data_IF_936004235450
#
_entry.id   IF_936004235450
#
_cell.length_a   1.000
_cell.length_b   1.000
_cell.length_c   1.000
_cell.angle_alpha   90.00
_cell.angle_beta   90.00
_cell.angle_gamma   90.00
#
_symmetry.space_group_name_H-M   'P 1'
#
loop_
_entity.id
_entity.type
_entity.pdbx_description
1 polymer ?
#
# COMPACT_ATOMS: atom_id res chain seq x y z
N UNK A 1 -9.98 2.64 8.19
CA UNK A 1 -9.35 1.94 9.12
C UNK A 1 -9.48 0.49 9.05
N UNK A 2 -7.97 -0.24 9.25
CA UNK A 2 -7.30 -1.33 9.50
C UNK A 2 -7.86 -2.01 11.04
N UNK A 3 -8.28 -3.20 10.98
CA UNK A 3 -8.90 -3.84 12.81
C UNK A 3 -6.98 -4.55 12.93
N UNK A 4 -7.08 -4.30 14.14
CA UNK A 4 -5.98 -4.52 15.07
C UNK A 4 -5.53 -6.23 14.49
N UNK A 5 -6.57 -6.95 13.90
CA UNK A 5 -6.02 -8.54 13.18
C UNK A 5 -5.62 -8.07 11.84
N UNK A 6 -5.43 -6.95 11.22
CA UNK A 6 -5.42 -6.83 9.99
C UNK A 6 -6.91 -6.75 8.88
N UNK A 7 -6.50 -6.96 7.99
CA UNK A 7 -7.37 -6.83 6.50
C UNK A 7 -6.32 -6.44 5.13
N UNK A 8 -7.35 -6.49 3.87
CA UNK A 8 -7.01 -6.06 2.98
C UNK A 8 -7.52 -4.48 2.73
N UNK A 9 -6.28 -3.85 2.10
CA UNK A 9 -6.27 -2.72 1.71
C UNK A 9 -6.49 -2.17 0.12
N UNK A 10 -6.77 -1.35 -0.13
CA UNK A 10 -6.99 -0.81 -1.70
C UNK A 10 -6.40 0.38 -1.78
N UNK A 11 -4.97 0.67 -1.98
CA UNK A 11 -4.40 1.90 -2.01
C UNK A 11 -4.31 2.37 -3.26
N UNK A 12 -4.80 4.19 -3.57
CA UNK A 12 -4.78 4.23 -4.92
C UNK A 12 -4.12 5.92 -5.03
N UNK A 13 -2.91 5.73 -5.79
CA UNK A 13 -2.21 6.78 -5.83
C UNK A 13 -1.83 7.35 -8.02
N UNK A 14 -2.07 8.59 -7.81
CA UNK A 14 -1.56 9.60 -9.17
C UNK A 14 -0.10 9.48 -8.83
N UNK A 15 0.71 8.99 -9.79
CA UNK A 15 1.95 8.76 -9.89
C UNK A 15 2.38 8.80 -10.96
N UNK A 16 3.74 9.68 -11.45
CA UNK A 16 4.22 9.38 -12.78
C UNK A 16 4.82 8.17 -13.11
N UNK A 17 4.33 7.82 -14.41
CA UNK A 17 4.29 6.86 -15.29
C UNK A 17 5.60 6.19 -15.12
N UNK A 18 6.87 6.44 -14.53
CA UNK A 18 8.07 5.82 -14.56
C UNK A 18 8.11 5.33 -13.29
N UNK A 19 7.38 5.83 -12.05
CA UNK A 19 7.37 5.36 -10.96
C UNK A 19 6.25 4.51 -10.26
N UNK A 20 5.05 4.19 -11.64
CA UNK A 20 3.47 3.53 -11.23
C UNK A 20 3.63 2.95 -10.14
N UNK A 21 4.56 2.10 -10.03
CA UNK A 21 4.42 0.88 -8.81
C UNK A 21 5.79 0.83 -7.81
N UNK A 22 6.97 1.26 -8.23
CA UNK A 22 7.63 1.39 -7.09
C UNK A 22 7.41 2.41 -6.21
N UNK A 23 6.86 3.45 -6.54
CA UNK A 23 6.27 4.69 -5.28
C UNK A 23 5.37 3.97 -4.47
N UNK A 24 4.01 3.61 -5.16
CA UNK A 24 3.28 3.82 -4.36
C UNK A 24 3.11 1.94 -3.71
N UNK A 25 3.74 1.22 -3.75
CA UNK A 25 4.01 0.07 -3.09
C UNK A 25 4.99 0.49 -1.60
N UNK A 26 6.18 1.25 -1.99
CA UNK A 26 6.93 1.71 -1.00
C UNK A 26 5.86 2.57 -0.41
N UNK A 27 5.23 3.06 -0.57
CA UNK A 27 4.43 3.86 0.72
C UNK A 27 3.43 2.93 1.52
N UNK A 28 3.12 2.04 0.75
CA UNK A 28 2.22 0.85 1.48
C UNK A 28 2.92 0.58 2.47
N UNK A 29 4.33 -0.36 2.09
CA UNK A 29 5.12 -0.77 3.05
C UNK A 29 5.19 0.03 4.23
N UNK A 30 5.55 1.71 3.85
CA UNK A 30 6.41 2.31 5.09
C UNK A 30 5.28 3.11 5.98
N UNK A 31 3.95 3.27 5.09
CA UNK A 31 2.55 3.50 6.19
C UNK A 31 1.80 1.89 6.62
N UNK A 32 2.28 0.77 6.80
CA UNK A 32 2.11 -0.78 7.42
C UNK A 32 3.11 -0.56 8.80
N UNK A 33 3.34 0.82 9.27
CA UNK A 33 4.29 0.81 10.39
C UNK A 33 4.75 -0.74 11.00
N UNK A 34 5.61 -1.67 10.37
CA UNK A 34 6.67 -2.73 10.59
C UNK A 34 5.48 -3.97 10.60
N UNK A 35 4.03 -3.90 10.34
CA UNK A 35 3.11 -5.12 10.44
C UNK A 35 3.72 -5.78 9.07
N UNK A 36 3.27 -6.96 8.97
CA UNK A 36 3.61 -7.64 7.31
C UNK A 36 2.40 -7.22 6.21
N UNK A 37 3.22 -7.15 5.67
CA UNK A 37 2.70 -6.73 3.99
C UNK A 37 2.55 -7.22 2.99
N UNK A 38 1.75 -7.91 2.05
CA UNK A 38 1.58 -8.98 1.06
C UNK A 38 0.85 -8.42 0.15
N UNK A 39 1.44 -7.90 -0.73
CA UNK A 39 1.21 -7.45 -2.26
C UNK A 39 0.23 -8.55 -3.07
N UNK A 40 -1.31 -8.57 -3.23
CA UNK A 40 -2.18 -9.34 -3.77
C UNK A 40 -1.99 -8.75 -5.13
N UNK A 41 -2.08 -7.65 -5.82
CA UNK A 41 -1.88 -6.94 -6.78
C UNK A 41 -2.21 -5.86 -7.06
N UNK A 42 -1.08 -5.28 -8.09
CA UNK A 42 -1.14 -4.05 -8.69
C UNK A 42 -1.59 -3.80 -10.56
N UNK A 43 -2.41 -2.82 -10.37
CA UNK A 43 -2.83 -2.17 -11.63
C UNK A 43 -3.02 -0.74 -11.76
N UNK A 44 -2.72 -0.36 -13.39
CA UNK A 44 -3.19 1.15 -13.94
C UNK A 44 -4.54 1.13 -13.54
N UNK A 45 -5.53 1.74 -13.53
CA UNK A 45 -6.82 1.90 -13.32
C UNK A 45 -6.75 2.80 -14.80
N UNK A 46 -5.94 3.86 -14.31
CA UNK A 46 -6.62 5.01 -15.86
C UNK A 46 -5.21 5.96 -15.83
N UNK A 47 -4.62 6.65 -17.11
CA UNK A 47 -3.77 7.13 -17.67
C UNK A 47 -4.26 8.70 -16.86
N UNK A 48 -4.10 9.36 -15.66
CA UNK A 48 -4.75 10.82 -15.76
C UNK A 48 -4.41 11.82 -16.27
N UNK A 49 -2.94 11.78 -16.66
CA UNK A 49 -2.49 12.92 -17.45
C UNK A 49 -1.23 12.25 -18.42
N UNK A 50 -0.81 13.13 -19.20
CA UNK A 50 0.81 12.91 -20.07
C UNK A 50 1.95 12.77 -18.75
N UNK A 51 2.45 11.45 -19.18
CA UNK A 51 3.49 10.83 -18.07
C UNK A 51 2.19 10.40 -16.90
N UNK A 52 1.33 10.80 -16.42
CA UNK A 52 0.81 10.25 -15.15
C UNK A 52 -0.05 8.79 -14.86
N UNK A 53 -0.05 8.24 -14.24
CA UNK A 53 -0.91 6.75 -14.13
C UNK A 53 -1.61 6.89 -13.09
N UNK A 54 -2.79 6.74 -12.76
CA UNK A 54 -3.69 6.51 -11.65
C UNK A 54 -3.70 4.89 -11.28
N UNK A 55 -3.14 4.82 -10.31
CA UNK A 55 -2.85 2.77 -9.95
C UNK A 55 -3.48 2.55 -8.73
N UNK A 56 -3.66 1.69 -8.80
CA UNK A 56 -4.60 0.76 -7.24
C UNK A 56 -3.14 -0.35 -6.66
N UNK A 57 -3.01 -0.63 -5.58
CA UNK A 57 -2.55 -1.28 -4.73
C UNK A 57 -3.05 -2.14 -4.00
N UNK A 58 -3.55 -3.35 -4.32
CA UNK A 58 -3.97 -4.31 -3.47
C UNK A 58 -3.19 -5.09 -2.04
N UNK A 59 -2.87 -4.76 -1.20
CA UNK A 59 -2.27 -5.33 -0.31
C UNK A 59 -2.77 -5.96 0.67
N UNK A 60 -2.80 -7.33 1.29
CA UNK A 60 -2.94 -7.84 2.56
C UNK A 60 -1.90 -7.38 3.76
N UNK A 61 -2.44 -6.68 4.72
CA UNK A 61 -2.07 -6.25 5.70
C UNK A 61 -1.94 -7.14 6.62
N UNK A 62 -1.07 -7.39 7.80
CA UNK A 62 -0.62 -8.42 8.86
C UNK A 62 -1.73 -8.12 10.14
N UNK A 63 -1.62 -8.47 11.18
CA UNK A 63 -2.10 -8.07 12.71
C UNK A 63 -0.85 -7.03 12.92
N UNK A 64 -1.72 -5.99 13.59
CA UNK A 64 -0.46 -5.42 14.38
C UNK A 64 -0.08 -5.95 15.17
N UNK A 65 1.37 -5.75 15.80
CA UNK A 65 2.52 -6.84 16.72
C UNK A 65 2.04 -6.02 18.24
N UNK A 66 1.96 -7.16 18.85
CA UNK A 66 1.78 -6.38 20.42
C UNK A 66 2.59 -5.99 21.32
N UNK A 67 4.33 -5.89 20.22
CA UNK A 67 5.35 -5.44 21.27
C UNK A 67 5.78 -3.71 21.64
N UNK A 68 4.65 -3.37 21.88
CA UNK A 68 4.89 -2.48 22.86
C UNK A 68 4.72 -2.42 24.36
N UNK A 69 4.86 -2.98 25.32
CA UNK A 69 4.23 -2.91 26.71
C UNK A 69 5.59 -3.80 27.40
N UNK A 70 6.15 -2.82 28.07
CA UNK A 70 7.26 -2.91 28.63
C UNK A 70 8.90 -2.79 28.19
N UNK A 71 8.94 -1.37 28.23
CA UNK A 71 10.41 -0.48 28.90
C UNK A 71 10.22 0.43 29.99
#
# INVERSE_FOLDING_TARGET
>A
MLKPSGGVIHYHESVPSELRFERPVKRVFDAAAGREVEILDKRVVKRYAPGVDHVVIDARVGKASSKNILS
#
